data_IF_390471402597
#
_entry.id   IF_390471402597
#
_cell.length_a   1.000
_cell.length_b   1.000
_cell.length_c   1.000
_cell.angle_alpha   90.00
_cell.angle_beta   90.00
_cell.angle_gamma   90.00
#
_symmetry.space_group_name_H-M   'P 1'
#
loop_
_entity.id
_entity.type
_entity.pdbx_description
1 polymer ?
#
# COMPACT_ATOMS: atom_id res chain seq x y z
N UNK A 1 -16.25 -25.82 -25.82
CA UNK A 1 -14.98 -25.32 -25.81
C UNK A 1 -14.94 -23.68 -25.42
N UNK A 2 -15.38 -22.96 -24.08
CA UNK A 2 -15.35 -21.75 -24.02
C UNK A 2 -14.14 -20.98 -24.06
N UNK A 3 -13.56 -20.08 -25.06
CA UNK A 3 -12.65 -19.19 -24.89
C UNK A 3 -12.93 -18.01 -23.84
N UNK A 4 -11.51 -18.47 -22.67
CA UNK A 4 -11.58 -17.73 -21.53
C UNK A 4 -10.77 -16.04 -22.09
N UNK A 5 -11.17 -15.45 -22.53
CA UNK A 5 -10.76 -13.83 -22.41
C UNK A 5 -9.67 -14.00 -21.65
N UNK A 6 -8.72 -14.21 -22.47
CA UNK A 6 -7.28 -13.83 -20.97
C UNK A 6 -7.21 -11.99 -20.99
N UNK A 7 -7.81 -11.44 -20.30
CA UNK A 7 -7.88 -10.33 -19.40
C UNK A 7 -6.38 -9.87 -19.83
N UNK A 8 -6.13 -8.92 -20.78
CA UNK A 8 -5.06 -8.59 -21.45
C UNK A 8 -3.92 -8.24 -20.18
N UNK A 9 -3.24 -8.94 -20.02
CA UNK A 9 -2.23 -8.37 -18.15
C UNK A 9 -2.41 -6.74 -18.65
N UNK A 10 -2.89 -6.03 -17.79
CA UNK A 10 -2.67 -4.78 -17.73
C UNK A 10 -1.25 -4.70 -16.96
N UNK A 11 -0.27 -3.41 -17.38
CA UNK A 11 0.71 -3.84 -16.54
C UNK A 11 0.34 -3.03 -15.52
N UNK A 12 1.20 -2.97 -14.40
CA UNK A 12 0.90 -3.07 -12.97
C UNK A 12 1.04 -1.65 -12.95
N UNK A 13 2.23 -0.77 -13.68
CA UNK A 13 2.40 0.28 -13.70
C UNK A 13 1.47 1.36 -14.42
N UNK A 14 0.74 0.83 -14.90
CA UNK A 14 -0.74 1.46 -15.26
C UNK A 14 -1.92 1.47 -14.61
N UNK A 15 -1.50 0.73 -13.45
CA UNK A 15 -2.83 0.53 -12.55
C UNK A 15 -2.43 1.02 -11.20
N UNK A 16 -1.05 1.44 -10.98
CA UNK A 16 -0.52 1.86 -9.84
C UNK A 16 1.16 2.12 -9.47
N UNK A 17 1.72 3.42 -9.68
CA UNK A 17 2.87 3.47 -9.49
C UNK A 17 3.19 2.87 -7.51
N UNK A 18 3.82 1.80 -7.17
CA UNK A 18 4.52 2.06 -6.14
C UNK A 18 5.61 3.02 -5.25
N UNK A 19 6.41 3.98 -6.33
CA UNK A 19 7.13 4.43 -6.03
C UNK A 19 6.45 6.19 -5.53
N UNK A 20 5.34 6.12 -6.07
CA UNK A 20 4.75 7.04 -5.45
C UNK A 20 4.14 6.75 -3.52
N UNK A 21 4.35 7.82 -2.66
CA UNK A 21 4.07 7.73 -1.37
C UNK A 21 2.52 6.90 -0.53
N UNK A 22 1.63 8.02 -1.58
CA UNK A 22 0.00 7.75 -1.45
C UNK A 22 -0.03 6.18 -1.83
N UNK A 23 0.12 5.82 -3.11
CA UNK A 23 -0.01 4.71 -3.63
C UNK A 23 0.36 3.44 -2.46
N UNK A 24 1.23 3.63 -2.60
CA UNK A 24 2.52 2.92 -1.27
C UNK A 24 1.17 2.80 0.49
N UNK A 25 0.85 4.15 0.81
CA UNK A 25 0.48 4.11 1.76
C UNK A 25 -1.06 3.06 1.60
N UNK A 26 -1.65 3.59 0.52
CA UNK A 26 -3.42 2.85 -0.11
C UNK A 26 -2.95 1.30 0.57
N UNK A 27 -1.62 0.84 -0.55
CA UNK A 27 -1.53 -0.58 -0.23
C UNK A 27 -1.32 -1.40 0.83
N UNK A 28 -0.47 -0.75 1.71
CA UNK A 28 0.35 -1.27 2.83
C UNK A 28 0.13 -0.50 4.06
N UNK A 29 -0.69 1.17 4.12
CA UNK A 29 -0.47 1.50 5.52
C UNK A 29 -2.04 1.49 5.73
N UNK A 30 -3.22 0.86 5.41
CA UNK A 30 -4.48 0.97 5.78
C UNK A 30 -5.18 -0.40 6.31
N UNK A 31 -5.72 0.03 7.19
CA UNK A 31 -6.72 -1.21 7.74
C UNK A 31 -7.14 -2.03 6.86
N UNK A 32 -8.06 -1.71 5.55
CA UNK A 32 -8.98 -2.30 4.83
C UNK A 32 -7.60 -3.13 3.83
N UNK A 33 -6.29 -2.99 3.92
CA UNK A 33 -5.53 -3.45 3.18
C UNK A 33 -4.34 -3.95 4.00
N UNK A 34 -4.73 -4.57 5.54
CA UNK A 34 -3.50 -5.17 6.34
C UNK A 34 -3.31 -6.50 5.94
N UNK A 35 -4.62 -7.17 5.00
CA UNK A 35 -3.65 -8.51 4.64
C UNK A 35 -2.75 -8.50 4.32
N UNK A 36 -2.97 -7.60 2.87
CA UNK A 36 -1.80 -7.08 1.99
C UNK A 36 -0.43 -7.41 3.20
N UNK A 37 -0.43 -6.71 3.76
CA UNK A 37 0.92 -6.28 4.86
C UNK A 37 1.47 -7.20 5.61
N UNK A 38 0.54 -8.38 5.63
CA UNK A 38 1.07 -9.73 6.71
C UNK A 38 1.30 -10.28 5.40
N UNK A 39 1.05 -10.26 4.34
CA UNK A 39 1.24 -11.68 3.54
C UNK A 39 2.75 -11.34 3.06
N UNK A 40 3.06 -9.84 3.01
CA UNK A 40 3.97 -9.20 2.66
C UNK A 40 5.06 -9.36 3.51
N UNK A 41 4.58 -9.00 4.42
CA UNK A 41 5.86 -9.06 6.01
C UNK A 41 6.32 -10.42 5.99
N UNK A 42 5.31 -11.40 6.17
CA UNK A 42 5.45 -13.03 5.90
C UNK A 42 6.53 -13.41 5.25
N UNK A 43 6.57 -13.01 3.79
CA UNK A 43 6.92 -13.40 2.81
C UNK A 43 8.54 -12.80 2.86
N UNK A 44 8.87 -11.58 2.82
CA UNK A 44 10.22 -10.57 3.45
C UNK A 44 10.80 -10.96 4.53
N UNK A 45 10.68 -11.76 5.35
CA UNK A 45 10.92 -11.96 6.61
C UNK A 45 11.10 -13.46 6.81
N UNK A 46 10.89 -13.96 5.68
CA UNK A 46 10.60 -15.26 5.75
C UNK A 46 9.73 -16.54 6.73
N UNK A 47 9.11 -15.34 7.71
CA UNK A 47 8.00 -15.94 8.97
C UNK A 47 7.33 -17.52 8.04
N UNK A 48 7.54 -18.47 8.67
CA UNK A 48 7.04 -19.69 8.12
C UNK A 48 5.97 -20.49 9.32
N UNK A 49 5.29 -21.20 9.40
CA UNK A 49 4.56 -22.23 10.19
C UNK A 49 3.99 -21.43 11.49
N UNK A 50 4.25 -21.52 12.68
CA UNK A 50 4.31 -21.03 13.93
C UNK A 50 4.34 -19.81 14.02
N UNK A 51 5.54 -19.07 13.30
CA UNK A 51 6.07 -17.61 13.44
C UNK A 51 5.63 -16.73 12.66
N UNK A 52 4.68 -17.25 11.81
CA UNK A 52 3.57 -16.17 10.74
C UNK A 52 2.95 -15.47 11.97
N UNK A 53 3.30 -13.99 11.00
CA UNK A 53 2.25 -12.64 11.45
C UNK A 53 1.26 -13.28 11.35
N UNK A 54 0.30 -12.84 12.16
CA UNK A 54 -1.29 -13.54 12.18
C UNK A 54 -2.14 -12.11 12.20
N UNK A 55 -1.64 -10.82 12.69
CA UNK A 55 -2.12 -9.51 12.81
C UNK A 55 -1.34 -8.74 13.05
N UNK A 56 -1.23 -7.35 12.79
CA UNK A 56 -0.72 -6.23 13.03
C UNK A 56 -1.38 -5.35 13.37
N UNK A 57 -1.03 -3.88 13.60
CA UNK A 57 -1.62 -2.51 13.87
C UNK A 57 -0.74 -1.74 13.47
N UNK A 58 -1.36 -0.42 13.06
CA UNK A 58 -0.80 0.85 12.39
C UNK A 58 -1.05 1.55 13.54
N UNK A 59 -0.14 1.91 14.29
CA UNK A 59 -0.14 2.91 15.19
C UNK A 59 0.20 3.79 14.23
N UNK A 60 -0.85 4.61 14.45
CA UNK A 60 -1.30 6.14 13.77
C UNK A 60 -0.03 7.53 14.03
N UNK A 61 0.98 7.05 13.72
CA UNK A 61 1.96 8.42 13.75
C UNK A 61 1.82 9.47 12.65
N UNK A 62 1.02 8.92 11.25
CA UNK A 62 0.82 9.80 10.46
C UNK A 62 -0.56 10.28 10.49
N UNK A 63 -1.06 10.33 11.44
CA UNK A 63 -2.57 11.77 11.77
C UNK A 63 -2.19 12.95 11.50
N UNK A 64 -0.93 13.28 11.18
CA UNK A 64 -0.09 14.80 11.16
C UNK A 64 0.18 15.09 9.69
N UNK A 65 -0.17 14.70 8.44
CA UNK A 65 0.31 14.92 7.78
C UNK A 65 -0.33 14.33 6.25
N UNK A 66 -2.09 14.51 5.98
CA UNK A 66 -2.91 14.67 5.24
C UNK A 66 -2.77 16.60 4.74
N UNK A 67 -1.66 16.91 4.18
CA UNK A 67 -1.32 17.68 2.90
C UNK A 67 -1.65 17.40 1.84
N UNK A 68 -3.21 17.68 1.81
CA UNK A 68 -4.10 18.78 0.53
C UNK A 68 -3.65 20.07 0.40
N UNK A 69 -3.21 20.49 1.79
CA UNK A 69 -3.11 22.04 1.44
C UNK A 69 -1.69 22.43 1.67
N UNK A 70 -0.19 21.73 1.75
CA UNK A 70 0.64 22.25 2.29
C UNK A 70 1.47 22.88 0.98
N UNK A 71 0.63 23.51 0.22
CA UNK A 71 1.57 24.96 -0.18
C UNK A 71 0.94 26.01 0.47
N UNK A 72 1.21 26.17 1.59
CA UNK A 72 1.64 27.83 2.53
C UNK A 72 2.59 28.77 1.19
N UNK A 73 1.76 28.89 0.07
CA UNK A 73 2.22 29.56 -0.81
C UNK A 73 2.22 30.83 -0.08
N UNK A 74 2.52 31.67 1.03
CA UNK A 74 2.25 33.08 1.17
C UNK A 74 4.17 33.46 0.87
N UNK A 75 4.55 33.62 -0.25
CA UNK A 75 5.60 35.10 -0.58
C UNK A 75 5.07 36.57 -0.32
N UNK A 76 4.93 36.91 0.75
CA UNK A 76 4.98 38.59 0.73
C UNK A 76 6.51 39.08 0.86
N UNK A 77 7.38 39.75 0.01
CA UNK A 77 8.55 40.62 0.09
C UNK A 77 8.65 41.15 1.28
#
# INVERSE_FOLDING_TARGET
MRRIKLLKTIELDQLMDLKIDFSFKQLFGIEKSKHITIVFLNAILQRTGRDRIKDISFNNIEAGGEYEDDKQSRLDL
#
